data_IF_822732611611
#
_entry.id   IF_822732611611
#
_cell.length_a   1.000
_cell.length_b   1.000
_cell.length_c   1.000
_cell.angle_alpha   90.00
_cell.angle_beta   90.00
_cell.angle_gamma   90.00
#
_symmetry.space_group_name_H-M   'P 1'
#
loop_
_entity.id
_entity.type
_entity.pdbx_description
1 polymer ?
#
# COMPACT_ATOMS: atom_id res chain seq x y z
N UNK A 1 6.86 3.06 -24.63
CA UNK A 1 6.95 3.04 -23.53
C UNK A 1 6.97 2.50 -22.98
N UNK A 2 7.28 2.60 -22.17
CA UNK A 2 7.84 2.33 -20.87
C UNK A 2 7.01 2.05 -20.13
N UNK A 3 7.38 1.26 -18.17
CA UNK A 3 6.20 1.02 -17.49
C UNK A 3 6.41 2.36 -16.88
N UNK A 4 7.43 3.25 -17.11
CA UNK A 4 7.86 4.69 -16.11
C UNK A 4 6.62 5.57 -16.31
N UNK A 5 5.58 5.58 -17.76
CA UNK A 5 4.71 6.15 -18.12
C UNK A 5 3.93 5.44 -17.18
N UNK A 6 3.22 4.09 -17.30
CA UNK A 6 2.10 4.32 -16.71
C UNK A 6 2.17 4.26 -15.04
N UNK A 7 3.40 4.11 -14.18
CA UNK A 7 3.65 4.63 -13.28
C UNK A 7 2.97 6.23 -12.53
N UNK A 8 3.29 6.92 -13.54
CA UNK A 8 2.64 8.30 -13.19
C UNK A 8 1.34 8.53 -12.99
N UNK A 9 0.45 7.62 -13.23
CA UNK A 9 -0.71 7.60 -13.77
C UNK A 9 -1.72 6.81 -12.50
N UNK A 10 -0.55 5.99 -11.34
CA UNK A 10 -0.71 5.06 -10.38
C UNK A 10 -1.10 5.86 -9.27
N UNK A 11 -2.23 5.97 -8.26
CA UNK A 11 -2.45 6.48 -7.12
C UNK A 11 -1.12 5.82 -6.24
N UNK A 12 -0.78 6.27 -5.45
CA UNK A 12 0.00 6.11 -4.60
C UNK A 12 0.00 6.44 -3.17
N UNK A 13 0.52 6.15 -1.81
CA UNK A 13 0.20 6.69 -0.51
C UNK A 13 1.41 7.17 0.26
N UNK A 14 0.78 8.40 -0.14
CA UNK A 14 2.43 9.76 0.52
C UNK A 14 3.18 9.01 2.04
N UNK A 15 4.52 8.94 2.03
CA UNK A 15 5.13 8.23 3.33
C UNK A 15 5.08 6.80 3.56
N UNK A 16 4.63 6.33 2.31
CA UNK A 16 4.33 4.62 2.07
C UNK A 16 5.54 4.03 1.16
N UNK A 17 6.52 4.87 0.33
CA UNK A 17 7.07 4.84 -0.33
C UNK A 17 7.86 3.51 0.06
N UNK A 18 8.80 3.38 1.25
CA UNK A 18 9.37 2.39 1.31
C UNK A 18 8.54 0.86 1.16
N UNK A 19 7.62 0.92 1.42
CA UNK A 19 6.33 -0.63 1.43
C UNK A 19 5.68 -0.85 0.03
N UNK A 20 6.19 0.38 -1.09
CA UNK A 20 5.77 -0.11 -2.28
C UNK A 20 6.68 -1.39 -2.89
N UNK A 21 5.69 -2.30 -3.45
CA UNK A 21 6.54 -3.49 -4.02
C UNK A 21 6.22 -3.89 -5.37
N UNK A 22 5.42 -2.94 -5.90
CA UNK A 22 5.50 -3.09 -7.33
C UNK A 22 3.73 -2.58 -7.73
N UNK A 23 3.60 -2.93 -8.89
CA UNK A 23 2.43 -2.78 -9.20
C UNK A 23 1.15 -4.06 -9.56
N UNK A 24 0.29 -4.06 -9.52
CA UNK A 24 -0.79 -5.13 -10.03
C UNK A 24 -2.02 -4.90 -10.54
N UNK A 25 -2.26 -5.80 -11.62
CA UNK A 25 -3.55 -5.47 -12.70
C UNK A 25 -3.75 -6.52 -12.90
N UNK A 26 -5.89 -6.82 -13.07
CA UNK A 26 -5.90 -7.43 -14.15
C UNK A 26 -6.27 -7.04 -15.18
N UNK A 27 -6.21 -8.23 -16.19
CA UNK A 27 -7.22 -7.70 -17.49
C UNK A 27 -8.22 -6.87 -17.20
N UNK A 28 -7.93 -5.67 -18.18
CA UNK A 28 -9.46 -4.75 -18.19
C UNK A 28 -9.43 -3.70 -17.16
N UNK A 29 -8.57 -4.32 -15.98
CA UNK A 29 -8.44 -3.33 -15.08
C UNK A 29 -7.46 -2.35 -14.86
N UNK A 30 -7.45 -0.99 -13.97
CA UNK A 30 -6.57 -0.21 -14.16
C UNK A 30 -5.10 -0.83 -13.33
N UNK A 31 -3.79 -0.32 -13.88
CA UNK A 31 -3.05 -0.73 -13.04
C UNK A 31 -3.11 -0.22 -11.60
N UNK A 32 -2.49 -0.79 -10.28
CA UNK A 32 -2.59 -0.82 -9.17
C UNK A 32 -1.64 -0.10 -8.44
N UNK A 33 -0.81 0.40 -7.58
CA UNK A 33 0.72 0.00 -6.36
C UNK A 33 -0.03 -0.78 -5.78
N UNK A 34 1.16 -1.82 -5.31
CA UNK A 34 1.09 -2.37 -4.61
C UNK A 34 2.01 -2.44 -3.11
N UNK A 35 1.20 -2.36 -1.63
CA UNK A 35 2.44 -2.40 -0.97
C UNK A 35 2.35 -3.26 0.21
N UNK A 36 3.22 -3.66 1.03
CA UNK A 36 3.56 -5.06 1.78
C UNK A 36 2.81 -4.14 3.05
N UNK A 37 1.84 -4.90 3.24
CA UNK A 37 1.15 -4.04 4.39
C UNK A 37 2.36 -4.27 5.68
N UNK A 38 3.14 -5.60 6.06
CA UNK A 38 4.33 -5.82 6.56
C UNK A 38 5.14 -4.57 6.74
N UNK A 39 5.75 -4.09 5.65
CA UNK A 39 6.12 -2.95 5.67
C UNK A 39 5.47 -1.29 6.28
N UNK A 40 4.26 -1.25 5.82
CA UNK A 40 3.56 -0.44 6.22
C UNK A 40 3.47 -0.10 7.88
N UNK A 41 3.39 -1.38 8.38
CA UNK A 41 2.94 -1.44 10.04
C UNK A 41 4.62 -1.04 10.59
N UNK A 42 5.50 -1.38 9.43
CA UNK A 42 6.87 -0.87 10.41
C UNK A 42 7.14 0.19 10.15
N UNK A 43 6.71 0.73 9.04
CA UNK A 43 7.03 2.89 9.12
C UNK A 43 6.12 3.02 9.93
N UNK A 44 4.79 2.34 10.07
CA UNK A 44 4.55 3.48 11.13
C UNK A 44 4.30 3.48 12.76
N UNK A 45 5.48 1.96 12.89
CA UNK A 45 5.80 2.15 14.44
C UNK A 45 6.95 2.95 14.27
N UNK A 46 7.85 3.08 13.16
CA UNK A 46 8.99 3.81 13.65
C UNK A 46 9.28 5.00 13.48
N UNK A 47 8.16 5.86 12.12
CA UNK A 47 8.22 7.28 12.08
C UNK A 47 7.21 7.45 12.89
N UNK A 48 5.86 6.60 13.23
CA UNK A 48 4.59 7.28 13.86
C UNK A 48 5.05 7.08 15.39
N UNK A 49 5.52 6.29 15.58
CA UNK A 49 5.99 6.08 17.90
C UNK A 49 4.84 4.69 17.69
N UNK A 50 4.10 3.99 17.34
CA UNK A 50 3.02 3.17 17.27
C UNK A 50 3.74 1.77 17.98
N UNK A 51 2.70 1.51 18.76
CA UNK A 51 3.22 -0.02 18.87
C UNK A 51 2.51 -0.83 17.79
N UNK A 52 2.98 -1.80 18.13
CA UNK A 52 2.17 -2.84 17.36
C UNK A 52 0.94 -2.96 16.96
N UNK A 53 0.02 -2.85 18.16
CA UNK A 53 -1.31 -3.21 18.15
C UNK A 53 -1.77 -1.81 17.57
N UNK A 54 -1.03 -0.42 17.97
CA UNK A 54 -1.18 0.98 17.09
C UNK A 54 -1.15 0.72 15.78
N UNK A 55 -0.23 0.39 15.16
CA UNK A 55 -0.41 0.36 14.26
C UNK A 55 -1.26 -0.48 13.17
N UNK A 56 -1.56 -1.57 13.62
CA UNK A 56 -2.48 -2.25 12.45
C UNK A 56 -4.13 -1.71 12.92
N UNK A 57 -4.53 -1.36 14.29
CA UNK A 57 -5.55 -0.41 14.16
C UNK A 57 -5.19 0.97 13.43
N UNK A 58 -4.37 1.91 13.29
CA UNK A 58 -4.49 2.75 12.61
C UNK A 58 -4.36 2.59 10.78
N UNK A 59 -3.51 1.44 10.53
CA UNK A 59 -4.10 1.07 9.20
C UNK A 59 -5.44 0.60 8.54
N UNK A 60 -5.51 -0.51 9.92
CA UNK A 60 -7.12 -0.70 9.31
C UNK A 60 -8.31 0.46 8.97
N UNK A 61 -8.10 1.39 9.70
CA UNK A 61 -9.39 2.47 9.81
C UNK A 61 -8.69 3.68 8.77
N UNK A 62 -7.53 3.89 8.83
CA UNK A 62 -7.09 5.00 8.04
C UNK A 62 -6.22 4.62 6.72
N UNK A 63 -6.02 3.76 6.24
CA UNK A 63 -5.36 3.53 5.38
C UNK A 63 -6.21 2.39 4.47
N UNK A 64 -6.28 1.07 5.30
CA UNK A 64 -6.89 0.22 3.94
C UNK A 64 -8.31 0.64 3.98
N UNK A 65 -9.36 1.23 4.96
CA UNK A 65 -10.19 2.00 5.10
C UNK A 65 -10.31 3.06 4.30
N UNK A 66 -9.61 3.46 3.65
CA UNK A 66 -9.76 4.46 2.72
C UNK A 66 -10.00 4.09 1.18
N UNK A 67 -11.26 4.58 1.08
CA UNK A 67 -11.01 4.63 -0.62
C UNK A 67 -11.22 5.86 -1.28
N UNK A 68 -9.94 5.50 -2.58
CA UNK A 68 -9.96 6.86 -3.34
C UNK A 68 -10.46 6.45 -4.57
N UNK A 69 -11.60 5.65 -4.89
CA UNK A 69 -11.18 5.24 -6.20
C UNK A 69 -11.32 3.72 -6.44
N UNK A 70 -11.18 3.92 -7.97
CA UNK A 70 -10.85 2.53 -8.49
C UNK A 70 -9.34 2.46 -8.73
N UNK A 71 -8.94 3.33 -8.79
CA UNK A 71 -7.27 3.25 -8.37
C UNK A 71 -6.80 3.13 -6.75
N UNK A 72 -7.32 3.07 -5.68
CA UNK A 72 -6.96 2.83 -4.56
C UNK A 72 -5.61 1.24 -4.33
N UNK A 73 -5.10 1.50 -3.78
CA UNK A 73 -3.88 0.40 -3.70
C UNK A 73 -4.14 -0.36 -3.23
N UNK A 74 -3.68 -1.69 -3.60
CA UNK A 74 -3.48 -3.22 -3.36
C UNK A 74 -2.70 -3.31 -1.93
N UNK A 75 -3.71 -4.03 -0.63
CA UNK A 75 -2.75 -3.96 0.29
C UNK A 75 -2.27 -5.28 0.34
N UNK A 76 -0.96 -5.70 -0.15
CA UNK A 76 -0.64 -6.80 -0.22
C UNK A 76 0.17 -7.89 1.65
N UNK A 77 -0.83 -8.94 1.77
CA UNK A 77 -0.59 -9.70 2.69
C UNK A 77 0.11 -10.83 3.02
N UNK A 78 1.82 -10.71 3.25
CA UNK A 78 2.65 -11.70 3.02
C UNK A 78 1.91 -13.10 3.44
N UNK A 79 1.46 -14.59 2.78
CA UNK A 79 1.04 -15.70 3.33
C UNK A 79 2.18 -16.31 4.02
N UNK A 80 3.34 -15.84 3.86
CA UNK A 80 4.30 -16.57 4.47
C UNK A 80 4.72 -15.87 6.44
N UNK A 81 3.86 -14.81 6.64
CA UNK A 81 4.39 -14.12 7.59
C UNK A 81 2.79 -14.35 8.00
N UNK A 82 1.76 -14.79 7.82
CA UNK A 82 0.61 -14.75 9.12
C UNK A 82 0.47 -16.88 9.25
#
# INVERSE_FOLDING_TARGET
MDDMEEMDDITTADGLGDALIGVGRRCGQPTLAVYDVSKVLEILMDTGGMTDEEAVEFFEYNIEGAWVGETTPIWFYNKAEH
#
